data_IF_135334289882
#
_entry.id   IF_135334289882
#
_cell.length_a   1.000
_cell.length_b   1.000
_cell.length_c   1.000
_cell.angle_alpha   90.00
_cell.angle_beta   90.00
_cell.angle_gamma   90.00
#
_symmetry.space_group_name_H-M   'P 1'
#
loop_
_entity.id
_entity.type
_entity.pdbx_description
1 polymer ?
#
# COMPACT_ATOMS: atom_id res chain seq x y z
N UNK A 1 -12.54 -66.20 -18.32
CA UNK A 1 -12.24 -65.28 -16.76
C UNK A 1 -10.88 -64.14 -16.67
N UNK A 2 -10.07 -64.28 -17.82
CA UNK A 2 -9.00 -63.82 -18.25
C UNK A 2 -9.39 -62.20 -18.80
N UNK A 3 -10.50 -61.87 -19.69
CA UNK A 3 -10.23 -61.19 -20.48
C UNK A 3 -11.01 -59.49 -19.92
N UNK A 4 -12.10 -59.85 -18.68
CA UNK A 4 -12.07 -58.82 -17.53
C UNK A 4 -11.41 -58.35 -16.64
N UNK A 5 -10.57 -59.26 -16.50
CA UNK A 5 -9.16 -58.38 -15.59
C UNK A 5 -8.56 -57.66 -16.37
N UNK A 6 -7.59 -57.81 -17.88
CA UNK A 6 -7.32 -57.13 -18.61
C UNK A 6 -7.82 -56.16 -19.20
N UNK A 7 -8.98 -56.05 -19.30
CA UNK A 7 -10.26 -54.94 -19.89
C UNK A 7 -9.57 -53.73 -18.50
N UNK A 8 -10.24 -54.15 -17.44
CA UNK A 8 -10.37 -53.46 -15.92
C UNK A 8 -8.75 -52.22 -15.56
N UNK A 9 -8.00 -53.47 -15.53
CA UNK A 9 -6.61 -52.64 -15.53
C UNK A 9 -6.13 -51.86 -16.61
N UNK A 10 -6.37 -52.29 -17.96
CA UNK A 10 -6.22 -50.96 -18.86
C UNK A 10 -6.71 -50.09 -18.75
N UNK A 11 -8.42 -49.90 -18.57
CA UNK A 11 -9.03 -48.54 -18.34
C UNK A 11 -8.52 -47.96 -16.72
N UNK A 12 -7.76 -48.57 -15.77
CA UNK A 12 -7.29 -47.92 -14.49
C UNK A 12 -6.38 -47.20 -15.14
N UNK A 13 -4.98 -47.81 -15.82
CA UNK A 13 -3.88 -47.15 -16.33
C UNK A 13 -3.92 -46.21 -16.93
N UNK A 14 -4.89 -46.38 -18.16
CA UNK A 14 -5.24 -45.03 -19.07
C UNK A 14 -6.24 -44.03 -18.01
N UNK A 15 -6.67 -43.84 -17.15
CA UNK A 15 -7.54 -43.08 -16.00
C UNK A 15 -6.39 -42.13 -15.50
N UNK A 16 -5.13 -43.24 -14.59
CA UNK A 16 -4.11 -42.95 -14.26
C UNK A 16 -3.13 -41.76 -15.07
N UNK A 17 -2.83 -42.48 -16.20
CA UNK A 17 -2.73 -41.32 -17.20
C UNK A 17 -3.06 -39.81 -17.87
N UNK A 18 -4.46 -39.38 -17.95
CA UNK A 18 -5.11 -39.00 -18.28
C UNK A 18 -4.83 -38.06 -17.28
N UNK A 19 -5.29 -38.37 -15.80
CA UNK A 19 -5.26 -37.78 -14.20
C UNK A 19 -4.08 -37.10 -14.04
N UNK A 20 -2.80 -37.71 -14.18
CA UNK A 20 -1.38 -37.05 -14.18
C UNK A 20 -1.01 -36.30 -15.64
N UNK A 21 -1.46 -36.68 -16.88
CA UNK A 21 -1.72 -35.07 -17.95
C UNK A 21 -2.07 -34.13 -17.59
N UNK A 22 -3.17 -33.77 -16.96
CA UNK A 22 -4.25 -32.95 -16.25
C UNK A 22 -3.36 -32.37 -15.21
N UNK A 23 -3.07 -32.93 -14.49
CA UNK A 23 -1.70 -32.35 -12.99
C UNK A 23 -1.10 -31.97 -13.86
N UNK A 24 0.09 -32.26 -14.35
CA UNK A 24 1.05 -31.79 -15.04
C UNK A 24 0.81 -30.50 -16.18
N UNK A 25 -0.10 -30.56 -16.99
CA UNK A 25 -0.78 -29.81 -17.60
C UNK A 25 -1.30 -28.58 -17.05
N UNK A 26 -1.84 -28.72 -15.81
CA UNK A 26 -2.57 -27.58 -14.84
C UNK A 26 -0.95 -27.15 -14.21
N UNK A 27 -0.23 -27.73 -13.76
CA UNK A 27 1.18 -26.99 -13.26
C UNK A 27 1.87 -26.30 -14.05
N UNK A 28 1.94 -26.43 -15.64
CA UNK A 28 3.02 -26.12 -16.65
C UNK A 28 2.37 -25.01 -17.03
N UNK A 29 0.78 -24.59 -17.03
CA UNK A 29 0.68 -23.06 -17.42
C UNK A 29 1.06 -21.98 -16.47
N UNK A 30 2.08 -21.27 -16.76
CA UNK A 30 2.16 -20.08 -16.06
C UNK A 30 0.90 -19.44 -16.36
N UNK A 31 0.20 -19.11 -14.90
CA UNK A 31 -1.72 -18.22 -15.16
C UNK A 31 -1.11 -16.66 -15.93
N UNK A 32 -1.50 -17.00 -17.03
CA UNK A 32 -1.78 -15.52 -18.21
C UNK A 32 -1.68 -14.02 -17.35
N UNK A 33 -1.86 -14.07 -15.97
CA UNK A 33 -1.72 -13.16 -15.42
C UNK A 33 -0.62 -12.45 -14.48
N UNK A 34 0.61 -13.51 -15.11
CA UNK A 34 2.02 -13.66 -14.40
C UNK A 34 2.77 -12.74 -15.45
N UNK A 35 2.01 -12.72 -17.20
CA UNK A 35 2.68 -11.95 -18.10
C UNK A 35 1.98 -10.71 -18.41
N UNK A 36 1.01 -10.79 -18.29
CA UNK A 36 -0.23 -9.79 -18.73
C UNK A 36 0.23 -8.45 -17.53
N UNK A 37 0.70 -8.69 -16.43
CA UNK A 37 0.93 -6.69 -15.42
C UNK A 37 1.71 -7.31 -14.93
N UNK A 38 3.11 -8.00 -15.39
CA UNK A 38 4.75 -8.28 -14.72
C UNK A 38 4.94 -6.89 -14.27
N UNK A 39 5.16 -5.86 -15.33
CA UNK A 39 5.56 -4.37 -15.18
C UNK A 39 4.63 -3.34 -13.63
N UNK A 40 3.37 -3.67 -13.88
CA UNK A 40 2.83 -3.11 -12.79
C UNK A 40 2.92 -3.78 -11.80
N UNK A 41 3.05 -4.81 -11.87
CA UNK A 41 3.44 -5.84 -10.12
C UNK A 41 4.51 -5.42 -9.77
N UNK A 42 5.55 -4.72 -10.49
CA UNK A 42 6.61 -5.04 -10.14
C UNK A 42 6.81 -3.59 -9.80
N UNK A 43 6.46 -2.38 -10.10
CA UNK A 43 6.27 -1.19 -9.70
C UNK A 43 5.24 -1.47 -8.33
N UNK A 44 4.33 -1.85 -8.48
CA UNK A 44 3.64 -2.16 -6.71
C UNK A 44 4.08 -2.65 -6.07
N UNK A 45 5.27 -3.78 -6.32
CA UNK A 45 5.87 -4.36 -5.12
C UNK A 45 7.04 -3.08 -4.78
N UNK A 46 7.65 -2.09 -5.43
CA UNK A 46 8.15 -1.02 -5.25
C UNK A 46 7.55 0.03 -4.51
N UNK A 47 6.54 0.49 -4.30
CA UNK A 47 5.85 1.13 -3.91
C UNK A 47 5.14 0.14 -2.35
N UNK A 48 4.71 -1.03 -2.33
CA UNK A 48 5.26 -1.29 -1.33
C UNK A 48 6.00 -1.35 0.01
N UNK A 49 6.83 -1.08 -0.91
CA UNK A 49 7.97 -1.23 -0.05
C UNK A 49 8.23 0.07 0.64
N UNK A 50 8.29 0.76 -0.23
CA UNK A 50 8.59 2.67 0.27
C UNK A 50 6.97 2.74 1.40
N UNK A 51 5.93 2.11 1.33
CA UNK A 51 4.90 2.57 2.00
C UNK A 51 4.89 1.43 3.29
N UNK A 52 5.78 0.44 3.67
CA UNK A 52 6.43 -0.46 4.88
C UNK A 52 7.48 0.26 5.36
N UNK A 53 8.30 0.85 4.76
CA UNK A 53 9.21 1.57 5.63
C UNK A 53 8.83 3.05 6.18
N UNK A 54 8.06 3.54 5.18
CA UNK A 54 7.19 4.90 6.10
C UNK A 54 6.52 4.78 7.31
N UNK A 55 5.16 3.69 6.93
CA UNK A 55 4.31 3.81 8.15
C UNK A 55 5.63 3.01 9.45
N UNK A 56 6.61 2.51 9.42
CA UNK A 56 7.01 1.79 10.45
C UNK A 56 8.24 3.13 10.77
N UNK A 57 8.80 3.79 9.78
CA UNK A 57 9.58 4.77 10.40
C UNK A 57 8.70 6.00 11.06
N UNK A 58 7.44 6.25 10.24
CA UNK A 58 7.16 7.53 11.08
C UNK A 58 6.03 6.77 12.33
N UNK A 59 6.26 5.90 12.68
CA UNK A 59 5.53 5.24 13.73
C UNK A 59 6.52 5.74 15.07
N UNK A 60 7.95 4.70 14.74
CA UNK A 60 9.21 5.20 15.60
C UNK A 60 9.24 6.52 15.55
N UNK A 61 9.53 7.47 14.78
CA UNK A 61 9.56 9.10 14.89
C UNK A 61 8.47 9.56 15.75
N UNK A 62 7.37 9.57 15.74
CA UNK A 62 6.13 9.77 16.44
C UNK A 62 6.78 9.47 17.87
N UNK A 63 6.48 8.15 18.43
CA UNK A 63 7.37 7.52 20.05
C UNK A 63 8.69 8.42 20.00
N UNK A 64 9.53 9.56 19.67
CA UNK A 64 10.50 9.73 19.71
C UNK A 64 10.27 11.31 19.88
N UNK A 65 9.39 11.71 19.18
CA UNK A 65 8.67 13.12 19.41
C UNK A 65 7.45 13.38 20.70
N UNK A 66 7.18 12.08 21.19
CA UNK A 66 6.16 11.88 22.14
C UNK A 66 7.25 12.15 23.55
N UNK A 67 7.89 11.13 23.48
CA UNK A 67 9.43 11.40 24.52
C UNK A 67 9.70 12.66 24.89
N UNK A 68 10.51 13.34 23.99
CA UNK A 68 10.25 14.66 24.04
C UNK A 68 9.87 15.54 24.09
N UNK A 69 8.59 15.25 23.92
CA UNK A 69 7.33 16.35 24.69
C UNK A 69 6.37 16.86 23.08
N UNK A 70 7.06 16.92 22.41
CA UNK A 70 6.49 17.02 20.80
C UNK A 70 4.91 16.56 20.65
N UNK A 71 4.29 16.50 21.61
CA UNK A 71 2.90 16.05 21.47
C UNK A 71 2.28 16.27 19.82
N UNK A 72 2.48 17.21 19.01
CA UNK A 72 1.81 17.53 17.88
C UNK A 72 2.51 17.02 16.93
N UNK A 73 3.60 17.09 17.19
CA UNK A 73 4.66 16.60 15.81
C UNK A 73 4.13 14.88 16.02
N UNK A 74 4.52 14.48 17.62
CA UNK A 74 3.63 12.84 17.44
C UNK A 74 2.41 12.48 16.44
N UNK A 75 1.98 13.22 16.69
CA UNK A 75 -0.19 13.35 16.06
C UNK A 75 0.29 13.36 14.49
N UNK A 76 1.02 14.51 14.37
CA UNK A 76 1.28 14.56 12.30
C UNK A 76 1.92 13.34 12.05
N UNK A 77 2.89 12.52 12.77
CA UNK A 77 3.51 11.67 12.59
C UNK A 77 2.71 10.19 12.79
N UNK A 78 2.01 10.31 14.07
CA UNK A 78 0.87 9.02 13.46
C UNK A 78 -0.02 9.21 13.08
N UNK A 79 -0.52 10.53 12.25
CA UNK A 79 -1.32 10.46 11.03
C UNK A 79 -0.55 9.86 9.92
N UNK A 80 0.55 10.15 9.30
CA UNK A 80 1.11 9.73 8.31
C UNK A 80 1.57 8.73 8.51
N UNK A 81 1.97 7.97 9.70
CA UNK A 81 2.20 7.11 9.78
C UNK A 81 1.22 5.70 9.65
N UNK A 82 0.16 6.12 9.60
CA UNK A 82 -1.04 5.15 9.76
C UNK A 82 -1.73 5.44 8.24
N UNK A 83 -1.93 6.76 7.66
CA UNK A 83 -1.84 6.72 6.30
C UNK A 83 -1.15 5.54 5.05
N UNK A 84 -0.25 5.50 5.49
CA UNK A 84 1.07 4.74 4.89
C UNK A 84 0.83 3.59 5.46
N UNK A 85 0.46 3.04 6.46
CA UNK A 85 0.01 1.94 6.69
C UNK A 85 -0.79 1.65 5.99
N UNK A 86 -2.17 1.78 6.11
CA UNK A 86 -3.39 1.85 4.97
C UNK A 86 -3.05 1.76 3.48
N UNK A 87 -2.24 2.60 2.94
CA UNK A 87 -1.84 2.46 1.52
C UNK A 87 -0.82 0.72 1.70
N UNK A 88 0.16 0.80 2.34
CA UNK A 88 0.83 -0.98 2.21
C UNK A 88 0.16 -1.87 2.43
N UNK A 89 -1.24 -1.61 3.18
CA UNK A 89 -1.87 -3.29 2.94
C UNK A 89 -2.93 -3.13 2.01
N UNK A 90 -3.24 -2.25 1.25
CA UNK A 90 -3.90 -1.60 0.14
C UNK A 90 -3.37 -2.60 -1.36
N UNK A 91 -1.62 -2.11 -1.31
CA UNK A 91 -0.66 -2.38 -2.32
C UNK A 91 -0.44 -4.08 -1.67
N UNK A 92 -0.37 -4.31 -1.05
CA UNK A 92 0.14 -6.20 0.01
C UNK A 92 -1.04 -6.84 -0.79
N UNK A 93 -2.40 -6.55 -0.42
CA UNK A 93 -3.96 -7.28 -0.84
C UNK A 93 -3.94 -7.12 -2.26
N UNK A 94 -3.19 -6.25 -3.00
CA UNK A 94 -3.36 -6.33 -4.79
C UNK A 94 -2.30 -6.92 -5.64
N UNK A 95 -0.99 -7.21 -4.58
CA UNK A 95 -0.20 -7.87 -5.07
C UNK A 95 -0.92 -9.04 -4.92
N UNK A 96 -1.18 -9.74 -3.61
CA UNK A 96 -1.66 -11.28 -3.73
C UNK A 96 -2.56 -11.25 -4.59
N UNK A 97 -3.91 -10.31 -5.00
CA UNK A 97 -5.26 -10.75 -5.29
C UNK A 97 -4.55 -10.82 -6.94
N UNK A 98 -3.33 -10.43 -7.13
CA UNK A 98 -3.01 -10.63 -8.71
C UNK A 98 -2.31 -11.37 -8.87
N UNK A 99 -2.35 -12.55 -7.72
CA UNK A 99 -1.15 -13.66 -8.03
C UNK A 99 0.88 -13.43 -7.47
N UNK A 100 0.73 -12.51 -7.04
CA UNK A 100 2.06 -12.09 -6.64
C UNK A 100 2.26 -12.31 -5.15
N UNK A 101 3.84 -12.71 -5.05
CA UNK A 101 4.10 -12.79 -3.91
C UNK A 101 5.28 -11.75 -3.51
N UNK A 102 4.54 -11.33 -1.97
CA UNK A 102 5.26 -10.02 -1.44
C UNK A 102 5.81 -10.54 -0.01
N UNK A 103 7.11 -10.09 -0.17
CA UNK A 103 8.21 -10.33 1.16
C UNK A 103 8.38 -9.01 2.18
N UNK A 104 7.85 -9.20 3.29
CA UNK A 104 8.17 -7.77 4.19
C UNK A 104 9.70 -7.40 4.07
N UNK A 105 10.16 -6.49 3.65
CA UNK A 105 11.75 -5.76 3.47
C UNK A 105 11.77 -5.50 5.19
N UNK A 106 13.02 -5.71 5.31
CA UNK A 106 13.41 -5.13 6.78
C UNK A 106 13.75 -3.75 6.78
N UNK A 107 13.28 -2.83 7.84
CA UNK A 107 13.16 -1.61 8.01
C UNK A 107 14.21 -1.11 8.99
N UNK A 108 15.04 0.06 8.32
CA UNK A 108 16.39 0.51 9.04
C UNK A 108 15.19 2.09 9.36
N UNK A 109 15.32 1.82 10.94
CA UNK A 109 14.67 3.34 11.42
C UNK A 109 15.35 4.12 11.79
N UNK A 110 15.36 5.64 10.85
CA UNK A 110 16.21 6.14 10.47
C UNK A 110 15.64 7.20 12.21
N UNK A 111 17.28 8.01 12.69
CA UNK A 111 16.92 9.14 13.30
C UNK A 111 17.00 10.07 13.39
N UNK A 112 16.18 11.24 13.29
CA UNK A 112 16.44 12.47 12.68
C UNK A 112 16.14 13.18 14.09
N UNK A 113 17.37 13.99 14.66
CA UNK A 113 17.31 14.36 15.49
C UNK A 113 16.48 15.89 16.40
N UNK A 114 15.89 16.55 15.47
CA UNK A 114 15.19 18.05 15.69
C UNK A 114 13.46 17.63 15.00
N UNK A 115 12.74 18.03 15.84
CA UNK A 115 11.18 18.35 15.04
C UNK A 115 11.00 18.93 13.70
N UNK A 116 11.76 20.08 13.29
CA UNK A 116 11.97 20.69 12.16
C UNK A 116 12.73 19.91 11.24
N UNK A 117 13.89 19.36 11.34
CA UNK A 117 14.35 18.61 10.41
C UNK A 117 13.86 17.00 9.72
N UNK A 118 12.59 16.89 11.03
CA UNK A 118 12.13 15.52 10.72
C UNK A 118 10.91 16.24 10.02
N UNK A 119 10.25 17.04 9.89
CA UNK A 119 9.31 18.16 8.88
C UNK A 119 10.00 17.81 7.53
N UNK A 120 11.00 18.87 7.35
CA UNK A 120 12.25 18.79 6.00
C UNK A 120 11.87 17.37 5.34
N UNK A 121 12.73 16.78 6.20
CA UNK A 121 12.86 15.05 5.91
C UNK A 121 11.72 14.15 5.26
N UNK A 122 10.33 14.44 5.86
CA UNK A 122 9.31 13.74 5.58
C UNK A 122 8.61 14.49 4.43
N UNK A 123 9.45 15.91 3.91
CA UNK A 123 8.42 16.99 2.94
C UNK A 123 9.36 15.88 1.80
N UNK A 124 10.70 16.04 1.81
CA UNK A 124 11.52 15.64 0.84
C UNK A 124 11.49 14.42 0.57
N UNK A 125 11.09 13.65 0.79
CA UNK A 125 10.83 12.13 0.90
C UNK A 125 9.79 11.66 0.52
N UNK A 126 8.81 12.23 1.23
CA UNK A 126 7.74 12.10 0.09
C UNK A 126 7.06 12.90 -0.82
N UNK A 127 7.85 13.78 -1.44
CA UNK A 127 8.24 14.83 -2.59
C UNK A 127 8.67 13.78 -3.72
N UNK A 128 10.02 13.29 -3.11
CA UNK A 128 10.35 12.34 -3.86
C UNK A 128 10.02 11.16 -4.88
N UNK A 129 9.29 10.74 -3.56
CA UNK A 129 8.43 9.67 -4.19
C UNK A 129 7.44 9.68 -4.71
N UNK A 130 6.81 10.41 -4.62
CA UNK A 130 5.95 11.00 -5.45
C UNK A 130 5.96 11.13 -6.97
N UNK A 131 7.22 12.02 -7.36
CA UNK A 131 7.69 12.53 -8.34
C UNK A 131 8.54 11.68 -9.08
N UNK A 132 9.06 10.47 -8.28
CA UNK A 132 9.85 9.55 -9.10
C UNK A 132 9.20 8.40 -9.14
N UNK A 133 8.51 7.93 -8.34
CA UNK A 133 7.80 6.16 -8.34
C UNK A 133 6.56 6.32 -8.50
N UNK A 134 5.82 6.75 -7.89
CA UNK A 134 4.49 7.15 -7.90
C UNK A 134 3.43 7.29 -8.93
N UNK A 135 3.94 8.16 -9.62
CA UNK A 135 3.57 8.91 -10.40
C UNK A 135 3.48 7.50 -12.28
N UNK A 136 5.15 7.18 -12.44
CA UNK A 136 4.99 6.35 -13.24
C UNK A 136 4.70 5.19 -13.27
N UNK A 137 4.20 4.92 -11.57
CA UNK A 137 3.63 3.69 -11.14
C UNK A 137 2.46 3.62 -12.07
N UNK A 138 1.23 4.69 -11.47
CA UNK A 138 -0.01 4.93 -12.48
C UNK A 138 0.49 4.73 -13.59
N UNK A 139 1.28 5.76 -14.65
CA UNK A 139 1.53 5.75 -16.19
C UNK A 139 1.46 4.04 -16.55
N UNK A 140 2.51 3.15 -16.03
CA UNK A 140 2.53 1.94 -16.15
C UNK A 140 1.58 1.29 -16.30
N UNK A 141 0.91 1.38 -15.07
CA UNK A 141 -0.96 0.17 -14.64
C UNK A 141 -1.31 1.12 -15.52
N UNK A 142 -1.82 1.87 -15.96
CA UNK A 142 -2.39 2.58 -17.46
C UNK A 142 -2.38 2.03 -18.71
N UNK A 143 -1.09 1.70 -18.59
CA UNK A 143 -0.03 1.42 -20.52
C UNK A 143 -0.64 -0.34 -20.07
N UNK A 144 -0.79 -1.13 -18.98
CA UNK A 144 -1.33 -2.30 -18.78
C UNK A 144 -2.25 -2.15 -18.95
N UNK A 145 -3.14 -1.84 -18.80
CA UNK A 145 -4.68 -1.56 -18.46
C UNK A 145 -5.20 -1.62 -17.59
N UNK A 146 -4.31 -1.96 -16.23
CA UNK A 146 -4.37 -2.34 -15.23
C UNK A 146 -5.23 -0.98 -14.40
N UNK A 147 -6.31 -0.82 -14.88
CA UNK A 147 -7.01 0.31 -13.78
C UNK A 147 -7.51 -0.31 -12.65
N UNK A 148 -7.74 -1.40 -11.99
CA UNK A 148 -7.17 -1.34 -10.33
C UNK A 148 -6.10 -0.97 -9.28
N UNK A 149 -4.83 -1.37 -10.52
CA UNK A 149 -3.61 -0.97 -9.65
C UNK A 149 -3.86 1.02 -9.97
N UNK A 150 -3.69 1.54 -11.09
CA UNK A 150 -4.04 2.93 -11.50
C UNK A 150 -5.18 3.46 -10.53
N UNK A 151 -6.03 2.88 -10.05
CA UNK A 151 -6.93 3.77 -9.07
C UNK A 151 -6.83 4.01 -8.21
N UNK A 152 -5.85 2.36 -7.23
CA UNK A 152 -5.33 2.20 -6.28
C UNK A 152 -4.22 3.23 -5.84
N UNK A 153 -3.04 3.91 -6.75
CA UNK A 153 -2.01 4.19 -6.39
C UNK A 153 -2.43 5.86 -6.76
N UNK A 154 -3.50 6.13 -7.61
CA UNK A 154 -4.24 7.38 -7.59
C UNK A 154 -4.55 8.20 -6.15
N UNK A 155 -5.10 6.73 -5.72
CA UNK A 155 -5.84 7.24 -3.91
C UNK A 155 -4.50 7.30 -3.16
N UNK A 156 -3.27 6.60 -3.18
CA UNK A 156 -1.93 7.15 -2.61
C UNK A 156 -1.74 7.86 -2.73
N UNK A 157 -1.90 8.53 -3.75
CA UNK A 157 -1.05 10.02 -4.41
C UNK A 157 -1.67 10.72 -3.71
N UNK A 158 -3.36 11.62 -4.26
CA UNK A 158 -3.72 12.57 -3.52
C UNK A 158 -3.39 12.37 -2.40
N UNK A 159 -3.28 11.07 -1.22
CA UNK A 159 -2.98 11.36 -0.05
C UNK A 159 -1.88 11.71 0.38
N UNK A 160 -1.19 11.20 -0.58
CA UNK A 160 0.62 11.59 0.18
C UNK A 160 0.71 13.15 -0.60
N UNK A 161 0.17 13.97 -1.11
CA UNK A 161 0.00 14.98 -1.59
C UNK A 161 -0.46 16.19 -0.86
N UNK A 162 -1.73 15.53 -0.07
CA UNK A 162 -2.21 16.03 1.33
C UNK A 162 -0.95 16.10 2.48
N UNK A 163 -0.99 15.27 2.42
CA UNK A 163 0.41 15.11 3.79
C UNK A 163 1.25 15.86 3.28
N UNK A 164 1.79 16.24 2.49
CA UNK A 164 3.11 17.11 2.19
C UNK A 164 2.61 18.47 2.47
N UNK A 165 1.39 19.04 2.06
CA UNK A 165 1.01 20.19 1.99
C UNK A 165 0.71 20.53 3.55
N UNK A 166 0.14 19.24 4.11
CA UNK A 166 -0.09 19.87 5.36
C UNK A 166 1.33 20.07 6.46
N UNK A 167 2.13 18.95 5.60
CA UNK A 167 3.51 19.29 6.49
C UNK A 167 4.32 20.33 6.60
N UNK A 168 4.07 20.38 4.69
CA UNK A 168 4.48 22.30 4.60
C UNK A 168 3.97 23.47 5.43
N UNK A 169 2.67 23.50 5.40
CA UNK A 169 2.17 24.07 6.78
C UNK A 169 2.12 24.44 7.67
N UNK A 170 2.58 23.15 8.80
CA UNK A 170 3.38 23.00 10.11
C UNK A 170 4.65 23.20 9.83
N UNK A 171 5.79 23.65 8.88
CA UNK A 171 6.95 24.17 8.82
C UNK A 171 7.43 25.77 9.05
N UNK A 172 5.70 25.88 7.80
CA UNK A 172 6.18 27.19 7.84
C UNK A 172 4.98 28.32 9.06
N UNK A 173 4.38 27.04 10.21
CA UNK A 173 3.58 27.94 10.73
C UNK A 173 4.71 28.59 12.06
N UNK A 174 4.24 29.58 12.69
CA UNK A 174 5.32 29.94 14.02
C UNK A 174 4.91 29.39 15.13
N UNK A 175 3.49 28.71 14.89
CA UNK A 175 2.72 28.01 16.14
C UNK A 175 2.00 27.09 15.23
N UNK A 176 1.98 26.19 15.73
CA UNK A 176 1.37 24.57 15.43
C UNK A 176 0.01 24.96 15.82
N UNK A 177 -1.12 24.93 15.03
CA UNK A 177 -2.59 25.05 15.10
C UNK A 177 -3.34 24.18 15.67
N UNK A 178 -3.87 23.56 16.42
CA UNK A 178 -4.34 22.56 17.00
C UNK A 178 -5.20 21.89 15.85
N UNK A 179 -4.96 20.73 15.25
CA UNK A 179 -5.64 20.47 13.99
C UNK A 179 -6.11 18.54 14.77
N UNK A 180 -7.43 18.15 14.87
CA UNK A 180 -7.81 17.07 14.77
C UNK A 180 -7.63 16.28 13.05
N UNK A 181 -6.82 15.40 13.03
CA UNK A 181 -7.12 14.67 11.94
C UNK A 181 -7.31 13.48 11.57
N UNK A 182 -7.79 12.98 10.34
CA UNK A 182 -8.82 11.91 10.43
C UNK A 182 -8.00 11.03 9.03
N UNK A 183 -8.03 9.71 8.98
CA UNK A 183 -7.63 9.03 8.28
C UNK A 183 -8.66 7.97 7.88
N UNK A 184 -9.17 8.02 6.15
CA UNK A 184 -10.05 7.08 5.62
C UNK A 184 -9.36 5.82 5.37
N UNK A 185 -9.88 4.60 6.44
CA UNK A 185 -9.47 3.21 6.61
C UNK A 185 -9.41 2.26 5.20
N UNK A 186 -10.07 2.89 4.33
CA UNK A 186 -10.28 2.20 2.95
C UNK A 186 -9.30 2.68 1.97
N UNK A 187 -8.98 4.01 1.92
CA UNK A 187 -8.17 4.81 0.57
C UNK A 187 -6.98 5.63 1.29
N UNK A 188 -6.73 5.62 2.42
CA UNK A 188 -6.02 6.71 3.13
C UNK A 188 -6.01 8.39 3.05
N UNK A 189 -6.85 8.62 2.46
CA UNK A 189 -6.85 10.41 2.56
C UNK A 189 -7.54 10.77 4.23
N UNK A 190 -6.61 12.13 3.83
CA UNK A 190 -6.32 12.49 5.26
C UNK A 190 -7.01 13.81 4.85
N UNK A 191 -7.86 13.80 6.32
CA UNK A 191 -8.85 14.93 6.55
C UNK A 191 -8.53 15.85 7.69
N UNK A 192 -9.04 17.31 8.02
CA UNK A 192 -8.44 18.29 9.28
C UNK A 192 -10.15 18.58 9.22
N UNK A 193 -10.19 18.83 10.93
CA UNK A 193 -11.59 18.12 11.38
C UNK A 193 -12.68 19.50 11.19
N UNK A 194 -12.66 20.35 10.41
CA UNK A 194 -13.61 21.43 9.95
C UNK A 194 -14.51 21.58 9.39
N UNK A 195 -14.80 20.54 8.14
CA UNK A 195 -15.98 20.12 7.11
C UNK A 195 -15.87 18.63 6.71
N UNK A 196 -15.20 17.73 7.73
CA UNK A 196 -15.63 16.68 7.25
C UNK A 196 -16.83 16.29 6.57
N UNK A 197 -16.73 15.61 5.19
CA UNK A 197 -18.34 15.03 4.77
C UNK A 197 -18.76 14.27 5.17
N UNK A 198 -20.02 13.53 5.13
CA UNK A 198 -20.67 12.32 5.58
C UNK A 198 -20.17 11.14 4.77
N UNK A 199 -19.05 11.06 3.56
CA UNK A 199 -18.62 10.25 3.17
C UNK A 199 -17.16 10.81 2.31
N UNK A 200 -16.38 9.62 2.56
CA UNK A 200 -14.80 10.34 1.94
C UNK A 200 -14.59 10.38 0.58
N UNK A 201 -13.92 11.63 -0.21
CA UNK A 201 -14.50 12.18 -1.29
C UNK A 201 -13.86 11.14 -2.61
N UNK A 202 -13.20 10.42 -1.99
CA UNK A 202 -12.00 9.06 -3.04
C UNK A 202 -12.86 8.08 -2.76
N UNK A 203 -12.91 7.05 -1.43
CA UNK A 203 -13.75 6.38 -1.94
C UNK A 203 -15.26 5.29 -1.78
N UNK A 204 -15.77 6.48 -0.76
CA UNK A 204 -17.18 6.83 -0.54
C UNK A 204 -17.35 6.03 0.28
N UNK A 205 -15.96 5.52 1.84
CA UNK A 205 -16.29 4.97 2.73
C UNK A 205 -16.94 5.96 4.12
N UNK A 206 -17.57 5.66 5.08
CA UNK A 206 -18.44 6.20 5.65
C UNK A 206 -17.86 7.48 6.81
N UNK A 207 -17.81 8.47 6.84
CA UNK A 207 -16.42 8.96 7.58
C UNK A 207 -16.88 8.84 9.48
N UNK A 208 -17.69 8.57 9.68
CA UNK A 208 -17.34 7.52 10.98
C UNK A 208 -16.43 6.40 11.19
N UNK A 209 -16.29 5.90 9.96
CA UNK A 209 -15.13 4.87 10.09
C UNK A 209 -13.59 5.77 10.05
N UNK A 210 -13.46 6.74 10.27
CA UNK A 210 -12.48 7.39 9.82
C UNK A 210 -11.46 7.04 11.50
N UNK A 211 -10.27 6.75 11.30
CA UNK A 211 -9.45 6.86 12.30
C UNK A 211 -8.76 7.94 12.57
N UNK A 212 -9.26 8.62 14.01
CA UNK A 212 -9.04 10.00 14.75
C UNK A 212 -7.58 10.18 15.64
N UNK A 213 -6.90 11.24 14.89
CA UNK A 213 -5.78 11.91 15.73
C UNK A 213 -6.06 13.00 16.42
N UNK A 214 -5.82 13.19 17.61
CA UNK A 214 -6.07 14.25 18.63
C UNK A 214 -4.58 14.63 18.84
#
# INVERSE_FOLDING_TARGET
MNYFKTAFVATFVLGAIVLAAVYLIGERQPRQSDTLWRESLQQLKHICNIKHHEYRNYAEQARFAEQDSLHRLATLLRVISSASEVQYQNCRKAIVSLGGLFHIPTTIIEHTPTGEELLLHAIHHKTLHHNTSTLSSIEQALADGNRYIARMLTWCDASDVKMIMILQRELAADSLTHSTYRVCPTCSAVSEDSLLPCLCPQCMTASEEFLVFE
#
